data_IF_479517007376
#
_entry.id   IF_479517007376
#
_cell.length_a   1.000
_cell.length_b   1.000
_cell.length_c   1.000
_cell.angle_alpha   90.00
_cell.angle_beta   90.00
_cell.angle_gamma   90.00
#
_symmetry.space_group_name_H-M   'P 1'
#
loop_
_entity.id
_entity.type
_entity.pdbx_description
1 polymer ?
#
# COMPACT_ATOMS: atom_id res chain seq x y z
N UNK A 1 -13.55 2.20 -25.90
CA UNK A 1 -12.23 1.14 -26.21
C UNK A 1 -10.63 2.18 -25.56
N UNK A 2 -10.60 1.89 -24.28
CA UNK A 2 -9.99 2.60 -23.40
C UNK A 2 -8.83 2.69 -23.97
N UNK A 3 -7.82 1.45 -24.64
CA UNK A 3 -6.63 1.31 -25.42
C UNK A 3 -5.97 2.83 -26.07
N UNK A 4 -7.16 3.03 -27.16
CA UNK A 4 -7.03 4.56 -27.85
C UNK A 4 -6.39 5.71 -26.78
N UNK A 5 -6.83 5.61 -25.85
CA UNK A 5 -6.50 6.66 -24.83
C UNK A 5 -4.80 6.75 -24.08
N UNK A 6 -4.41 5.84 -24.27
CA UNK A 6 -3.55 5.05 -23.62
C UNK A 6 -3.66 4.96 -22.09
N UNK A 7 -4.82 5.00 -21.48
CA UNK A 7 -5.26 4.97 -20.22
C UNK A 7 -4.96 2.89 -19.85
N UNK A 8 -3.63 2.69 -19.23
CA UNK A 8 -3.43 1.34 -18.13
C UNK A 8 -4.56 1.32 -17.01
N UNK A 9 -5.09 0.31 -17.83
CA UNK A 9 -6.32 -0.01 -16.75
C UNK A 9 -5.86 -1.66 -16.60
N UNK A 10 -6.20 -1.65 -15.17
CA UNK A 10 -6.34 -3.07 -14.47
C UNK A 10 -7.14 -3.89 -14.75
N UNK A 11 -7.67 -5.00 -15.68
CA UNK A 11 -8.95 -5.90 -15.99
C UNK A 11 -9.60 -5.61 -14.15
N UNK A 12 -11.26 -5.85 -14.18
CA UNK A 12 -11.80 -6.32 -13.37
C UNK A 12 -11.46 -7.49 -12.25
N UNK A 13 -11.47 -8.58 -13.45
CA UNK A 13 -11.45 -9.96 -12.94
C UNK A 13 -9.75 -10.31 -12.41
N UNK A 14 -8.60 -9.34 -12.79
CA UNK A 14 -7.58 -9.18 -12.40
C UNK A 14 -7.63 -8.55 -10.71
N UNK A 15 -8.24 -7.52 -10.44
CA UNK A 15 -8.42 -6.51 -9.84
C UNK A 15 -8.91 -7.24 -8.61
N UNK A 16 -9.92 -8.16 -8.72
CA UNK A 16 -10.84 -9.02 -7.71
C UNK A 16 -10.11 -10.09 -7.53
N UNK A 17 -9.18 -10.53 -8.03
CA UNK A 17 -7.62 -11.56 -7.19
C UNK A 17 -7.07 -11.33 -6.47
N UNK A 18 -6.71 -9.70 -6.67
CA UNK A 18 -6.03 -8.95 -5.26
C UNK A 18 -7.21 -8.93 -4.15
N UNK A 19 -8.47 -8.75 -3.67
CA UNK A 19 -9.33 -8.55 -3.01
C UNK A 19 -9.87 -9.78 -2.24
N UNK A 20 -9.92 -9.75 -1.06
CA UNK A 20 -10.77 -10.30 -0.19
C UNK A 20 -12.32 -9.93 0.40
N UNK A 21 -13.14 -10.50 0.20
CA UNK A 21 -14.28 -10.11 0.26
C UNK A 21 -15.40 -10.61 1.56
N UNK A 22 -14.12 -11.55 2.27
CA UNK A 22 -15.51 -11.88 3.66
C UNK A 22 -13.88 -12.02 4.61
N UNK A 23 -14.32 -12.45 5.71
CA UNK A 23 -13.05 -13.08 6.90
C UNK A 23 -12.73 -14.38 6.50
N UNK A 24 -13.43 -15.20 6.04
CA UNK A 24 -13.10 -16.38 5.21
C UNK A 24 -11.71 -16.70 4.47
N UNK A 25 -11.93 -15.55 3.73
CA UNK A 25 -10.67 -15.60 2.21
C UNK A 25 -9.76 -14.55 2.97
N UNK A 26 -9.72 -13.52 3.95
CA UNK A 26 -8.89 -12.90 4.54
C UNK A 26 -7.86 -13.97 5.65
N UNK A 27 -8.47 -14.76 6.53
CA UNK A 27 -7.92 -15.79 6.69
C UNK A 27 -7.34 -16.74 5.73
N UNK A 28 -7.70 -17.22 4.52
CA UNK A 28 -6.67 -18.19 3.50
C UNK A 28 -5.67 -16.70 3.30
N UNK A 29 -6.11 -15.94 2.98
CA UNK A 29 -4.70 -14.84 2.18
C UNK A 29 -3.76 -14.80 3.58
N UNK A 30 -4.20 -14.59 4.69
CA UNK A 30 -3.24 -14.43 5.73
C UNK A 30 -2.32 -15.91 5.95
N UNK A 31 -2.92 -16.69 6.01
CA UNK A 31 -2.08 -18.13 6.35
C UNK A 31 -1.28 -18.46 5.01
N UNK A 32 -1.68 -17.93 3.81
CA UNK A 32 -0.79 -17.99 2.30
C UNK A 32 0.48 -17.62 2.57
N UNK A 33 0.20 -15.84 3.28
CA UNK A 33 1.32 -14.76 3.53
C UNK A 33 2.20 -15.46 4.33
N UNK A 34 1.64 -15.68 5.31
CA UNK A 34 2.17 -15.71 6.87
C UNK A 34 2.16 -14.84 7.58
N UNK A 35 2.03 -14.50 9.20
CA UNK A 35 1.80 -13.80 10.02
C UNK A 35 2.99 -13.09 10.11
N UNK A 36 3.19 -11.51 10.53
CA UNK A 36 1.91 -11.19 11.08
C UNK A 36 1.64 -10.20 9.82
N UNK A 37 0.61 -9.81 9.40
CA UNK A 37 -0.10 -9.22 8.31
C UNK A 37 -0.78 -7.68 8.19
N UNK A 38 -1.02 -7.25 7.29
CA UNK A 38 -1.68 -5.57 7.35
C UNK A 38 -3.07 -6.80 6.41
N UNK A 39 -4.01 -6.38 6.69
CA UNK A 39 -5.60 -5.74 6.38
C UNK A 39 -5.53 -4.47 6.39
N UNK A 40 -5.95 -3.83 5.10
CA UNK A 40 -5.61 -3.33 4.09
C UNK A 40 -7.51 -2.94 3.71
N UNK A 41 -8.08 -1.30 3.69
CA UNK A 41 -9.02 -1.07 2.56
C UNK A 41 -8.26 -0.08 1.62
N UNK A 42 -8.95 -0.51 -0.24
CA UNK A 42 -8.47 0.37 -1.03
C UNK A 42 -8.08 1.69 -1.03
N UNK A 43 -9.37 1.80 -0.39
CA UNK A 43 -9.85 3.38 -0.79
C UNK A 43 -9.46 3.96 0.40
N UNK A 44 -8.80 3.06 1.41
CA UNK A 44 -8.23 3.85 2.66
C UNK A 44 -7.13 5.10 2.70
N UNK A 45 -7.08 6.21 3.49
CA UNK A 45 -6.51 7.26 3.32
C UNK A 45 -6.08 7.86 4.50
N UNK A 46 -4.77 8.56 4.70
CA UNK A 46 -4.23 8.90 6.07
C UNK A 46 -4.26 8.08 7.51
N UNK A 47 -3.90 7.17 7.32
CA UNK A 47 -3.80 5.56 8.16
C UNK A 47 -5.09 5.09 8.55
N UNK A 48 -6.26 5.81 7.89
CA UNK A 48 -7.81 4.72 7.93
C UNK A 48 -7.47 3.46 7.32
N UNK A 49 -8.47 2.72 7.76
CA UNK A 49 -8.96 1.15 7.23
C UNK A 49 -7.32 0.48 7.13
N UNK A 50 -6.47 0.93 7.96
CA UNK A 50 -5.35 -0.31 8.20
C UNK A 50 -5.30 -1.02 9.73
N UNK A 51 -5.33 -2.00 9.70
CA UNK A 51 -5.11 -3.51 10.90
C UNK A 51 -4.04 -4.09 10.88
N UNK A 52 -2.83 -4.26 11.47
CA UNK A 52 -1.96 -5.40 11.82
C UNK A 52 -2.65 -6.51 12.46
N UNK A 53 -2.44 -7.34 11.85
CA UNK A 53 -3.02 -8.99 12.27
C UNK A 53 -1.92 -9.33 12.71
N UNK A 54 -1.74 -9.93 14.10
CA UNK A 54 -0.27 -10.92 14.85
C UNK A 54 -0.90 -12.54 14.28
N UNK A 55 -2.14 -12.75 14.30
CA UNK A 55 -2.48 -14.31 14.22
C UNK A 55 -4.10 -14.45 13.68
N UNK A 56 -4.43 -15.78 12.92
CA UNK A 56 -6.05 -16.20 12.40
C UNK A 56 -6.53 -15.59 13.70
N UNK A 57 -6.91 -15.71 15.03
CA UNK A 57 -7.50 -15.18 16.21
C UNK A 57 -7.65 -14.15 15.97
N UNK A 58 -7.14 -13.02 15.68
CA UNK A 58 -7.90 -11.37 15.52
C UNK A 58 -8.37 -11.29 14.62
N UNK A 59 -7.93 -11.90 13.12
CA UNK A 59 -8.32 -11.38 11.73
C UNK A 59 -10.31 -10.83 12.04
N UNK A 60 -10.96 -12.03 12.24
CA UNK A 60 -12.29 -11.65 12.32
C UNK A 60 -12.80 -10.17 12.67
N UNK A 61 -12.11 -9.33 14.09
CA UNK A 61 -11.99 -8.67 14.73
C UNK A 61 -11.71 -7.16 13.73
N UNK A 62 -10.45 -7.60 13.73
CA UNK A 62 -9.96 -6.68 12.49
C UNK A 62 -10.40 -6.17 11.55
N UNK A 63 -10.79 -7.14 10.31
CA UNK A 63 -11.39 -7.57 9.38
C UNK A 63 -12.40 -6.61 9.42
N UNK A 64 -13.47 -6.68 10.06
CA UNK A 64 -14.65 -5.84 10.25
C UNK A 64 -14.50 -4.38 10.74
N UNK A 65 -13.41 -4.28 11.72
CA UNK A 65 -13.06 -2.60 12.18
C UNK A 65 -12.88 -2.00 10.53
N UNK A 66 -12.29 -2.40 9.71
CA UNK A 66 -11.43 -2.04 8.71
C UNK A 66 -12.81 -1.80 7.57
N UNK A 67 -13.76 -2.77 7.61
CA UNK A 67 -15.06 -2.96 6.97
C UNK A 67 -15.85 -1.21 7.36
N UNK A 68 -15.95 -1.10 8.59
CA UNK A 68 -16.39 -0.03 9.54
C UNK A 68 -15.83 0.90 9.67
N UNK A 69 -14.62 1.43 9.56
CA UNK A 69 -14.12 2.89 8.76
C UNK A 69 -13.76 2.93 7.62
N UNK A 70 -14.07 1.94 6.78
CA UNK A 70 -14.06 2.19 5.03
C UNK A 70 -15.30 1.51 4.30
N UNK A 71 -16.87 1.93 4.60
CA UNK A 71 -17.75 1.01 4.32
C UNK A 71 -17.90 1.17 2.61
N UNK A 72 -17.23 -0.10 2.20
CA UNK A 72 -17.95 -0.16 1.01
C UNK A 72 -16.43 -0.35 -0.14
N UNK A 73 -15.51 -0.09 0.47
CA UNK A 73 -14.19 -0.42 -0.24
C UNK A 73 -13.64 -1.57 -0.04
N UNK A 74 -13.46 -2.05 -0.91
CA UNK A 74 -12.59 -3.71 -1.42
C UNK A 74 -11.36 -3.48 -0.05
N UNK A 75 -11.25 -4.29 -0.03
CA UNK A 75 -10.06 -5.08 1.15
C UNK A 75 -8.84 -5.88 0.59
N UNK A 76 -7.63 -5.60 1.21
CA UNK A 76 -6.79 -6.83 0.64
C UNK A 76 -6.13 -7.24 1.73
N UNK A 77 -4.75 -8.12 1.75
CA UNK A 77 -4.25 -8.90 3.13
C UNK A 77 -2.85 -8.15 2.21
N UNK A 78 -2.49 -8.00 2.86
CA UNK A 78 -0.53 -8.08 2.57
C UNK A 78 0.48 -8.51 3.26
N UNK A 79 1.59 -8.52 3.17
CA UNK A 79 2.58 -9.35 4.27
C UNK A 79 3.33 -7.88 5.26
N UNK A 80 3.07 -8.04 6.43
CA UNK A 80 3.80 -6.79 7.24
C UNK A 80 5.46 -6.48 6.82
N UNK A 81 5.78 -5.57 6.18
CA UNK A 81 7.48 -5.49 6.13
C UNK A 81 8.09 -4.72 7.24
N UNK A 82 8.76 -5.46 8.46
CA UNK A 82 9.30 -5.76 9.48
C UNK A 82 11.11 -4.28 9.15
N UNK A 83 11.21 -3.68 10.41
CA UNK A 83 12.55 -2.80 10.11
C UNK A 83 12.71 -2.36 8.60
N UNK A 84 11.43 -2.02 8.07
CA UNK A 84 11.41 -1.46 6.39
C UNK A 84 11.42 0.27 6.68
N UNK A 85 12.73 0.97 6.40
CA UNK A 85 12.13 2.30 6.22
C UNK A 85 10.72 3.15 4.67
N UNK A 86 10.31 3.56 4.78
CA UNK A 86 9.25 4.23 3.97
C UNK A 86 9.63 5.10 3.41
N UNK A 87 10.11 5.10 2.13
CA UNK A 87 10.85 6.03 1.43
C UNK A 87 10.14 6.69 0.26
N UNK A 88 9.51 7.29 -0.47
CA UNK A 88 9.36 7.98 -1.56
C UNK A 88 9.55 8.87 -2.60
N UNK A 89 9.65 8.67 -4.24
CA UNK A 89 9.99 9.47 -4.57
C UNK A 89 9.43 11.07 -5.54
N UNK A 90 9.58 11.58 -5.62
CA UNK A 90 8.35 12.55 -6.08
C UNK A 90 8.72 12.85 -7.59
N UNK A 91 7.50 12.49 -8.17
CA UNK A 91 7.52 12.45 -9.35
C UNK A 91 6.47 13.88 -10.08
N UNK A 92 7.47 14.56 -11.17
CA UNK A 92 6.65 15.43 -12.20
C UNK A 92 6.49 14.95 -13.27
N UNK A 93 5.36 15.56 -13.99
CA UNK A 93 5.28 14.92 -15.09
C UNK A 93 3.90 16.07 -15.75
N UNK A 94 4.19 16.13 -17.32
CA UNK A 94 4.00 16.95 -17.76
C UNK A 94 2.55 16.55 -19.15
N UNK A 95 1.81 17.31 -19.78
CA UNK A 95 0.71 16.45 -20.29
C UNK A 95 1.08 16.15 -22.09
N UNK A 96 2.63 16.32 -22.25
CA UNK A 96 3.54 16.24 -23.64
C UNK A 96 4.15 14.83 -23.25
N UNK A 97 4.10 14.34 -21.98
CA UNK A 97 4.58 12.55 -22.26
C UNK A 97 5.65 12.86 -21.57
N UNK A 98 6.54 13.73 -21.08
CA UNK A 98 7.41 13.79 -20.05
C UNK A 98 7.14 13.09 -18.73
N UNK A 99 7.83 12.88 -17.79
CA UNK A 99 7.84 12.40 -16.43
C UNK A 99 9.55 12.43 -16.05
N UNK A 100 9.68 12.97 -14.87
CA UNK A 100 10.79 13.11 -14.18
C UNK A 100 10.79 12.68 -12.98
N UNK A 101 11.58 12.52 -12.21
CA UNK A 101 11.66 12.19 -10.85
C UNK A 101 12.49 13.72 -10.00
N UNK A 102 12.01 14.19 -9.08
CA UNK A 102 13.26 15.21 -8.45
C UNK A 102 14.10 14.65 -7.57
N UNK A 103 13.46 13.94 -6.44
CA UNK A 103 14.48 13.14 -5.59
C UNK A 103 13.51 12.44 -4.51
N UNK A 104 13.80 11.82 -3.49
CA UNK A 104 13.07 11.04 -2.70
C UNK A 104 12.80 11.69 -1.09
N UNK A 105 12.20 11.60 -0.63
CA UNK A 105 11.97 11.67 0.53
C UNK A 105 12.32 10.17 1.71
N UNK A 106 12.73 10.81 2.90
CA UNK A 106 12.51 9.75 4.14
C UNK A 106 10.71 9.79 5.10
N UNK A 107 10.27 9.09 4.83
CA UNK A 107 8.98 9.56 5.78
C UNK A 107 8.97 8.76 6.87
N UNK A 108 10.28 7.61 7.26
CA UNK A 108 9.75 6.15 8.21
C UNK A 108 9.55 6.62 9.33
N UNK A 109 9.74 7.77 10.16
CA UNK A 109 9.08 8.50 11.36
C UNK A 109 7.34 8.66 11.16
N UNK A 110 6.72 7.57 11.12
CA UNK A 110 5.12 7.68 12.00
C UNK A 110 4.81 7.20 13.02
N UNK A 111 3.83 7.84 13.59
CA UNK A 111 3.07 7.28 14.82
C UNK A 111 1.46 6.85 14.03
N UNK A 112 1.36 5.90 14.09
CA UNK A 112 -0.04 5.29 14.19
C UNK A 112 -0.29 5.36 12.64
N UNK A 113 0.65 5.15 11.74
CA UNK A 113 0.89 5.04 10.32
C UNK A 113 0.33 6.12 9.77
N UNK A 114 0.72 7.48 10.36
CA UNK A 114 0.63 9.33 10.00
C UNK A 114 2.10 9.38 9.93
N UNK A 115 2.69 10.03 8.70
CA UNK A 115 4.22 10.57 9.02
C UNK A 115 4.27 11.94 10.09
N UNK A 116 5.15 11.53 10.72
CA UNK A 116 5.32 13.17 12.03
C UNK A 116 6.69 13.85 10.95
N UNK A 117 7.71 13.03 10.64
CA UNK A 117 8.78 13.20 10.12
C UNK A 117 9.32 13.42 8.97
N UNK A 118 9.29 14.06 7.90
CA UNK A 118 10.09 13.65 6.48
C UNK A 118 11.21 14.29 6.50
N UNK A 119 11.95 14.21 5.82
CA UNK A 119 13.88 14.34 5.14
C UNK A 119 13.87 13.73 3.62
N UNK A 120 14.67 15.13 3.38
CA UNK A 120 14.69 15.21 2.16
C UNK A 120 16.11 15.66 1.80
N UNK A 121 17.68 14.74 1.09
CA UNK A 121 16.90 13.19 0.28
C UNK A 121 16.84 12.35 1.17
N UNK A 122 16.19 11.06 0.55
CA UNK A 122 16.33 9.87 1.26
C UNK A 122 17.83 9.16 1.36
N UNK A 123 18.48 9.51 2.26
CA UNK A 123 19.85 9.51 2.59
C UNK A 123 20.63 7.81 2.90
N UNK A 124 19.52 6.80 3.48
CA UNK A 124 19.63 5.73 3.46
C UNK A 124 20.15 4.74 2.72
N UNK A 125 19.67 5.37 1.66
CA UNK A 125 19.02 4.20 0.30
C UNK A 125 20.53 4.09 -0.74
N UNK A 126 21.84 3.12 -1.11
CA UNK A 126 22.72 3.52 -1.89
C UNK A 126 22.06 4.10 -3.05
N UNK A 127 23.11 4.78 -3.53
CA UNK A 127 22.84 5.80 -4.42
C UNK A 127 22.41 4.85 -5.81
N UNK A 128 23.21 3.33 -6.47
CA UNK A 128 22.41 2.87 -7.25
C UNK A 128 21.19 2.00 -7.13
N UNK A 129 21.21 1.67 -5.82
CA UNK A 129 19.46 1.01 -5.32
C UNK A 129 18.21 2.65 -5.47
N UNK A 130 18.85 3.62 -5.05
CA UNK A 130 18.16 5.12 -5.33
C UNK A 130 17.60 5.23 -6.62
N UNK A 131 18.55 5.32 -7.23
CA UNK A 131 18.71 5.54 -8.76
C UNK A 131 17.73 4.65 -9.26
N UNK A 132 17.63 3.23 -9.01
CA UNK A 132 16.87 2.77 -9.83
C UNK A 132 15.37 2.87 -9.33
N UNK A 133 15.23 3.30 -8.11
CA UNK A 133 13.80 3.83 -8.06
C UNK A 133 13.47 4.97 -8.17
N UNK A 134 14.18 5.65 -9.18
CA UNK A 134 14.04 6.88 -9.62
C UNK A 134 13.51 6.48 -11.12
N UNK A 135 14.18 5.41 -11.80
CA UNK A 135 13.25 5.14 -12.83
C UNK A 135 12.13 4.73 -13.16
#
# INVERSE_FOLDING_TARGET
NDQKKGIINVPTELYEQGCVHDVEAGLKAAEKIGYPVMVKASEGGGGKGIRKVNGAEDLPNLFRQVQAEVPGSPIFVMQLAKHARHLEVQILADQYGNAISLFGRDCSVQRRHQKIIEEAPATIATSDVFEDMEK
#
